data_IF_204771360922
#
_entry.id   IF_204771360922
#
_cell.length_a   1.000
_cell.length_b   1.000
_cell.length_c   1.000
_cell.angle_alpha   90.00
_cell.angle_beta   90.00
_cell.angle_gamma   90.00
#
_symmetry.space_group_name_H-M   'P 1'
#
loop_
_entity.id
_entity.type
_entity.pdbx_description
1 polymer ?
#
# COMPACT_ATOMS: atom_id res chain seq x y z
N UNK A 1 -17.13 3.86 8.25
CA UNK A 1 -16.68 5.30 8.27
C UNK A 1 -15.82 5.59 6.10
N UNK A 2 -16.58 6.47 5.80
CA UNK A 2 -16.06 7.33 4.72
C UNK A 2 -14.89 7.94 4.59
N UNK A 3 -13.87 7.55 3.96
CA UNK A 3 -12.37 8.69 4.62
C UNK A 3 -12.02 9.27 2.03
N UNK A 4 -11.55 10.32 2.39
CA UNK A 4 -11.20 11.14 1.11
C UNK A 4 -9.80 11.65 1.49
N UNK A 5 -9.03 11.15 0.72
CA UNK A 5 -7.53 10.96 0.63
C UNK A 5 -7.33 11.79 -0.46
N UNK A 6 -6.54 13.20 -0.23
CA UNK A 6 -6.42 14.21 -1.50
C UNK A 6 -4.82 14.11 -1.34
N UNK A 7 -4.32 14.63 -3.20
CA UNK A 7 -2.92 14.78 -3.25
C UNK A 7 -2.83 16.47 -3.67
N UNK A 8 -2.29 16.84 -2.88
CA UNK A 8 -2.50 18.63 -3.30
C UNK A 8 -1.11 18.69 -4.44
N UNK A 9 -0.76 17.80 -5.32
CA UNK A 9 0.33 18.85 -6.20
C UNK A 9 -0.32 18.76 -7.53
N UNK A 10 -1.55 17.98 -8.11
CA UNK A 10 -2.28 18.14 -8.97
C UNK A 10 -3.71 17.66 -8.86
N UNK A 11 -4.04 18.23 -7.36
CA UNK A 11 -5.76 18.08 -6.99
C UNK A 11 -6.35 17.19 -7.02
N UNK A 12 -5.74 15.93 -7.50
CA UNK A 12 -6.67 14.96 -7.59
C UNK A 12 -7.04 14.04 -6.12
N UNK A 13 -8.16 13.04 -5.54
CA UNK A 13 -8.00 12.79 -5.01
C UNK A 13 -9.22 11.36 -4.95
N UNK A 14 -9.36 10.51 -3.68
CA UNK A 14 -10.43 9.12 -3.73
C UNK A 14 -10.69 8.72 -2.71
N UNK A 15 -11.47 7.96 -2.59
CA UNK A 15 -12.28 8.03 -1.70
C UNK A 15 -12.05 6.40 -1.20
N UNK A 16 -12.51 5.90 0.11
CA UNK A 16 -12.63 4.23 0.52
C UNK A 16 -13.25 4.61 1.52
N UNK A 17 -13.56 3.44 2.33
CA UNK A 17 -14.31 2.65 3.03
C UNK A 17 -13.74 2.12 4.19
N UNK A 18 -13.26 2.41 5.27
CA UNK A 18 -12.42 1.66 6.44
C UNK A 18 -13.23 0.09 6.58
N UNK A 19 -12.22 -0.93 6.36
CA UNK A 19 -13.47 -2.18 6.77
C UNK A 19 -13.02 -2.21 8.58
N UNK A 20 -14.05 -2.69 8.88
CA UNK A 20 -14.62 -2.83 10.37
C UNK A 20 -14.14 -4.00 10.40
N UNK A 21 -13.51 -5.18 10.02
CA UNK A 21 -12.40 -6.28 10.23
C UNK A 21 -11.38 -6.23 9.24
N UNK A 22 -10.16 -6.69 9.98
CA UNK A 22 -8.68 -6.89 8.58
C UNK A 22 -8.59 -8.49 9.59
N UNK A 23 -7.90 -8.66 8.61
CA UNK A 23 -7.70 -10.34 8.33
C UNK A 23 -6.33 -10.40 7.65
N UNK A 24 -5.54 -11.36 8.01
CA UNK A 24 -4.43 -11.68 7.92
C UNK A 24 -4.42 -12.52 6.29
N UNK A 25 -4.00 -11.91 5.61
CA UNK A 25 -3.48 -12.40 4.15
C UNK A 25 -2.65 -13.71 4.15
N UNK A 26 -3.53 -14.29 3.50
CA UNK A 26 -2.78 -15.87 2.99
C UNK A 26 -1.53 -15.59 2.44
N UNK A 27 -0.94 -16.73 2.32
CA UNK A 27 0.53 -16.67 1.77
C UNK A 27 0.75 -17.20 0.74
N UNK A 28 -0.06 -17.86 0.33
CA UNK A 28 -0.39 -18.72 -1.16
C UNK A 28 -1.39 -18.64 -1.95
N UNK A 29 -1.45 -18.24 -3.20
CA UNK A 29 -2.49 -17.71 -3.57
C UNK A 29 -2.50 -18.63 -5.25
N UNK A 30 -4.02 -18.92 -5.67
CA UNK A 30 -3.83 -19.66 -7.48
C UNK A 30 -3.06 -19.00 -8.17
N UNK A 31 -2.85 -19.46 -9.69
CA UNK A 31 -2.51 -18.61 -10.54
C UNK A 31 -2.88 -17.70 -10.87
N UNK A 32 -2.40 -16.56 -11.38
CA UNK A 32 -3.63 -15.28 -12.11
C UNK A 32 -2.68 -15.77 -13.78
N UNK A 33 -3.79 -14.99 -14.62
CA UNK A 33 -3.36 -15.04 -16.03
C UNK A 33 -2.89 -13.83 -16.03
N UNK A 34 -3.22 -12.79 -15.34
CA UNK A 34 -2.49 -11.20 -15.77
C UNK A 34 -1.60 -11.31 -14.32
N UNK A 35 -0.37 -10.81 -14.40
CA UNK A 35 0.13 -10.07 -13.36
C UNK A 35 0.89 -9.32 -13.59
N UNK A 36 0.92 -8.51 -12.70
CA UNK A 36 1.93 -7.13 -12.79
C UNK A 36 2.58 -6.94 -11.32
N UNK A 37 3.64 -6.44 -11.39
CA UNK A 37 4.52 -6.41 -10.22
C UNK A 37 5.20 -5.11 -10.43
N UNK A 38 5.82 -4.14 -9.01
CA UNK A 38 6.38 -3.36 -9.18
C UNK A 38 6.86 -2.86 -7.62
N UNK A 39 7.96 -2.11 -7.41
CA UNK A 39 8.89 -1.96 -6.09
C UNK A 39 8.86 -0.82 -5.62
N UNK A 40 9.92 -0.81 -4.77
CA UNK A 40 10.73 0.78 -4.38
C UNK A 40 9.45 2.00 -4.94
N UNK A 41 8.33 2.58 -4.28
CA UNK A 41 8.23 3.59 -4.89
C UNK A 41 8.30 4.56 -4.01
N UNK A 42 8.75 4.15 -2.59
CA UNK A 42 9.32 5.24 -1.72
C UNK A 42 8.23 6.71 -1.30
N UNK A 43 7.05 6.74 -1.62
CA UNK A 43 6.17 7.60 -0.91
C UNK A 43 5.83 8.63 -2.60
N UNK A 44 6.46 7.62 -3.19
CA UNK A 44 6.16 8.94 -4.76
C UNK A 44 4.52 8.22 -5.47
N UNK A 45 3.81 9.09 -4.80
CA UNK A 45 2.00 8.42 -5.24
C UNK A 45 2.57 8.69 -6.36
N UNK A 46 2.89 10.13 -6.96
CA UNK A 46 2.79 10.56 -8.66
C UNK A 46 3.08 9.46 -9.60
N UNK A 47 3.71 8.88 -9.51
CA UNK A 47 4.84 7.41 -9.93
C UNK A 47 4.19 6.42 -10.28
N UNK A 48 3.92 6.29 -8.80
CA UNK A 48 2.61 4.85 -8.71
C UNK A 48 1.34 5.26 -9.14
N UNK A 49 0.98 5.81 -9.35
CA UNK A 49 -0.55 6.08 -10.01
C UNK A 49 -0.19 6.10 -11.55
N UNK A 50 0.55 7.01 -11.63
CA UNK A 50 0.63 7.21 -13.57
C UNK A 50 1.25 5.67 -14.06
N UNK A 51 2.29 4.53 -13.33
CA UNK A 51 2.75 3.08 -13.62
C UNK A 51 0.52 2.43 -13.94
N UNK A 52 0.18 2.63 -12.82
CA UNK A 52 -0.78 2.23 -12.84
C UNK A 52 -2.46 2.53 -13.88
N UNK A 53 -2.01 3.71 -14.25
CA UNK A 53 -2.94 3.81 -15.09
C UNK A 53 -2.50 3.58 -16.42
N UNK A 54 -1.34 3.99 -16.78
CA UNK A 54 -0.29 3.56 -18.21
C UNK A 54 -0.52 1.63 -18.25
N UNK A 55 -0.57 1.17 -17.49
CA UNK A 55 -0.45 -0.25 -17.66
C UNK A 55 -2.09 -1.04 -17.52
N UNK A 56 -3.31 0.43 -17.59
CA UNK A 56 -4.68 -0.15 -17.29
C UNK A 56 -4.59 -0.98 -16.00
N UNK A 57 -3.80 -0.84 -14.77
CA UNK A 57 -4.67 -1.10 -14.06
C UNK A 57 -5.59 -0.56 -13.17
N UNK A 58 -5.76 0.48 -13.15
CA UNK A 58 -6.71 1.81 -13.25
C UNK A 58 -7.07 2.45 -14.61
N UNK A 59 -7.98 3.06 -14.36
CA UNK A 59 -8.48 4.03 -15.25
C UNK A 59 -8.11 5.71 -14.74
N UNK A 60 -8.52 6.62 -15.02
CA UNK A 60 -8.20 8.06 -15.13
C UNK A 60 -8.70 8.65 -13.71
N UNK A 61 -10.06 8.25 -13.62
CA UNK A 61 -11.03 8.19 -12.63
C UNK A 61 -10.63 7.57 -11.04
N UNK A 62 -9.27 6.32 -10.95
CA UNK A 62 -8.64 5.67 -10.13
C UNK A 62 -9.28 4.71 -9.62
N UNK A 63 -10.22 4.09 -10.84
CA UNK A 63 -10.98 2.81 -10.51
C UNK A 63 -10.23 1.90 -11.09
N UNK A 64 -10.57 0.43 -10.17
CA UNK A 64 -9.88 -0.79 -10.70
C UNK A 64 -10.65 -0.72 -12.32
N UNK A 65 -9.48 -1.47 -13.37
CA UNK A 65 -9.75 -1.98 -14.57
C UNK A 65 -9.27 -3.21 -15.17
N UNK A 66 -8.27 -4.02 -13.67
CA UNK A 66 -7.35 -5.09 -14.30
C UNK A 66 -8.42 -6.33 -14.13
N UNK A 67 -9.51 -6.02 -13.83
CA UNK A 67 -10.23 -7.65 -13.81
C UNK A 67 -9.93 -8.37 -12.77
N UNK A 68 -9.88 -9.57 -13.17
CA UNK A 68 -9.13 -10.43 -12.06
C UNK A 68 -7.92 -10.69 -12.01
N UNK A 69 -7.27 -9.76 -12.44
CA UNK A 69 -5.54 -9.61 -12.48
C UNK A 69 -4.91 -9.50 -11.01
N UNK A 70 -3.89 -9.68 -11.22
CA UNK A 70 -3.45 -9.90 -9.68
C UNK A 70 -2.25 -8.86 -9.88
N UNK A 71 -2.16 -7.40 -9.53
CA UNK A 71 -1.20 -6.14 -8.58
C UNK A 71 -0.12 -6.44 -7.82
N UNK A 72 1.09 -7.16 -8.07
CA UNK A 72 1.98 -7.18 -7.04
C UNK A 72 2.95 -5.92 -6.42
N UNK A 73 2.84 -5.92 -5.29
CA UNK A 73 3.45 -4.90 -4.71
C UNK A 73 4.51 -5.40 -3.66
N UNK A 74 5.77 -5.23 -4.62
CA UNK A 74 6.70 -5.98 -3.62
C UNK A 74 7.86 -5.27 -3.11
N UNK A 75 7.16 -4.54 -1.95
CA UNK A 75 7.80 -3.62 -0.80
C UNK A 75 8.75 -2.80 -0.91
N UNK A 76 9.08 -1.76 0.04
CA UNK A 76 9.49 -0.45 -0.06
C UNK A 76 8.55 0.80 -0.95
N UNK A 77 7.26 1.15 0.05
CA UNK A 77 6.52 1.95 -1.04
C UNK A 77 6.57 2.93 0.21
N UNK A 78 6.74 3.44 1.22
CA UNK A 78 6.95 4.30 2.05
C UNK A 78 8.42 4.87 2.34
N UNK A 79 8.47 5.55 2.88
CA UNK A 79 9.80 7.02 3.36
C UNK A 79 10.27 7.76 1.84
N UNK A 80 11.47 8.18 2.31
CA UNK A 80 12.17 8.62 1.45
C UNK A 80 11.22 10.03 0.96
N UNK A 81 10.20 10.08 0.18
CA UNK A 81 9.09 11.17 -0.87
C UNK A 81 8.15 11.24 1.13
N UNK A 82 7.17 12.61 0.59
CA UNK A 82 6.31 13.11 0.95
C UNK A 82 5.21 12.81 1.16
N UNK A 83 4.66 11.59 0.43
CA UNK A 83 3.43 11.13 0.24
C UNK A 83 3.01 9.63 0.91
N UNK A 84 3.86 8.70 1.70
CA UNK A 84 3.38 8.03 2.13
C UNK A 84 1.94 7.63 2.81
N UNK A 85 1.20 8.87 3.33
CA UNK A 85 -0.40 8.06 3.38
C UNK A 85 -0.88 8.07 2.45
N UNK A 86 -0.54 9.23 1.38
CA UNK A 86 -1.36 8.91 0.20
C UNK A 86 -1.33 7.58 -0.61
N UNK A 87 -0.02 7.05 -0.55
CA UNK A 87 0.66 5.68 -1.11
C UNK A 87 -0.34 4.51 -0.29
N UNK A 88 -0.40 4.11 1.04
CA UNK A 88 -0.74 3.59 1.52
C UNK A 88 -2.44 3.50 1.47
N UNK A 89 -2.70 4.48 1.55
CA UNK A 89 -4.42 4.47 1.46
C UNK A 89 -4.97 4.47 -0.32
N UNK A 90 -3.83 4.59 -1.34
CA UNK A 90 -4.87 4.44 -2.04
C UNK A 90 -3.99 2.34 -2.43
N UNK A 91 -3.32 2.02 -1.90
CA UNK A 91 -3.23 0.66 -1.44
C UNK A 91 -4.10 0.24 -1.44
N UNK A 92 -5.00 0.21 -0.25
CA UNK A 92 -5.69 -0.19 0.46
C UNK A 92 -7.30 0.78 0.20
N UNK A 93 -7.74 1.68 -0.68
CA UNK A 93 -8.47 1.33 -1.64
C UNK A 93 -8.50 0.22 -2.83
N UNK A 94 -7.75 -0.11 -3.65
CA UNK A 94 -7.34 -1.07 -4.18
C UNK A 94 -7.13 -2.49 -4.30
N UNK A 95 -7.15 -2.43 -2.64
CA UNK A 95 -7.22 -4.18 -2.75
C UNK A 95 -8.79 -4.51 -2.17
N UNK A 96 -9.38 -2.99 -1.90
CA UNK A 96 -11.53 -3.36 -1.82
C UNK A 96 -11.93 -3.53 -3.13
N UNK A 97 -11.07 -2.54 -4.24
CA UNK A 97 -11.46 -2.66 -5.52
C UNK A 97 -11.26 -4.17 -6.19
N UNK A 98 -10.01 -4.21 -6.53
CA UNK A 98 -9.57 -5.85 -7.19
C UNK A 98 -10.35 -6.62 -6.36
N UNK A 99 -10.41 -6.72 -4.73
CA UNK A 99 -11.91 -7.91 -4.49
C UNK A 99 -13.14 -8.01 -5.03
N UNK A 100 -13.92 -7.29 -5.61
CA UNK A 100 -15.05 -6.68 -5.80
C UNK A 100 -15.11 -7.25 -7.92
N UNK A 101 -13.91 -7.17 -8.13
CA UNK A 101 -13.90 -7.72 -9.61
C UNK A 101 -12.93 -9.24 -10.03
N UNK A 102 -12.69 -9.89 -8.41
CA UNK A 102 -12.18 -11.33 -8.79
C UNK A 102 -10.77 -11.35 -8.41
N UNK A 103 -9.92 -10.04 -8.72
CA UNK A 103 -8.28 -9.27 -8.76
C UNK A 103 -8.04 -9.72 -7.06
N UNK A 104 -6.41 -9.30 -7.37
CA UNK A 104 -5.80 -9.22 -5.80
C UNK A 104 -5.05 -8.12 -6.46
N UNK A 105 -4.82 -7.10 -5.07
CA UNK A 105 -3.61 -6.79 -4.56
C UNK A 105 -2.79 -7.32 -3.84
N UNK A 106 -1.20 -7.35 -4.21
CA UNK A 106 -0.74 -8.47 -2.71
C UNK A 106 0.40 -7.01 -2.77
N UNK A 107 0.20 -6.61 -1.21
CA UNK A 107 1.27 -5.63 -0.79
C UNK A 107 2.15 -6.63 0.31
N UNK A 108 3.82 -7.36 -0.26
CA UNK A 108 4.51 -7.29 0.60
C UNK A 108 5.07 -6.52 1.40
N UNK A 109 6.12 -6.68 2.43
CA UNK A 109 6.53 -6.00 2.99
C UNK A 109 8.38 -5.50 2.91
N UNK A 110 8.34 -4.59 2.60
CA UNK A 110 10.11 -4.58 2.14
C UNK A 110 10.92 -4.19 3.76
N UNK A 111 11.82 -3.77 2.95
CA UNK A 111 12.72 -3.58 4.35
C UNK A 111 12.29 -2.15 5.14
N UNK A 112 11.62 -0.90 4.19
CA UNK A 112 11.44 0.11 4.98
C UNK A 112 10.37 0.11 5.59
N UNK A 113 9.27 -0.72 5.12
CA UNK A 113 8.30 -1.57 6.15
C UNK A 113 8.94 -1.66 7.44
N UNK A 114 9.31 -2.44 7.35
CA UNK A 114 9.81 -3.06 8.58
C UNK A 114 10.43 -2.48 9.83
N UNK A 115 11.63 -1.62 8.95
CA UNK A 115 12.23 -0.57 9.79
C UNK A 115 11.37 0.47 10.31
N UNK A 116 9.92 1.03 9.70
CA UNK A 116 9.16 1.83 10.01
C UNK A 116 8.16 1.02 11.55
N UNK A 117 7.72 0.29 11.38
CA UNK A 117 7.40 -0.87 12.55
C UNK A 117 7.79 -0.92 13.54
N UNK A 118 9.60 -1.52 13.72
CA UNK A 118 10.52 -1.58 14.44
C UNK A 118 10.89 -0.29 15.37
N UNK A 119 10.63 1.21 14.34
CA UNK A 119 10.98 2.04 15.16
C UNK A 119 12.17 3.00 14.48
N UNK A 120 13.00 2.34 13.51
CA UNK A 120 13.88 2.53 12.88
C UNK A 120 12.95 3.55 11.77
N UNK A 121 13.50 4.92 11.77
CA UNK A 121 13.03 6.06 11.27
C UNK A 121 13.85 7.23 10.34
N UNK A 122 14.92 6.24 9.95
CA UNK A 122 16.23 7.33 9.37
C UNK A 122 15.63 7.95 8.59
N UNK A 123 14.92 6.90 7.31
CA UNK A 123 14.63 7.67 5.98
C UNK A 123 13.36 8.63 5.88
N UNK A 124 12.63 8.53 6.87
CA UNK A 124 11.31 8.48 7.28
C UNK A 124 11.26 10.40 6.93
N UNK A 125 10.59 11.08 5.94
CA UNK A 125 10.67 12.60 6.13
C UNK A 125 10.30 13.34 7.98
N UNK A 126 10.66 13.98 7.80
CA UNK A 126 10.43 14.75 8.68
C UNK A 126 8.59 15.46 8.90
N UNK A 127 8.17 16.04 7.99
CA UNK A 127 6.52 15.57 8.42
C UNK A 127 5.86 14.38 8.62
N UNK A 128 6.22 13.43 8.99
CA UNK A 128 6.07 12.14 9.46
C UNK A 128 6.18 12.10 10.89
N UNK A 129 7.29 12.59 11.51
CA UNK A 129 8.02 12.58 12.47
C UNK A 129 7.44 13.89 13.16
N UNK A 130 6.94 14.94 12.89
CA UNK A 130 6.20 16.04 13.17
C UNK A 130 4.28 15.89 13.43
N UNK A 131 3.74 14.77 12.59
CA UNK A 131 2.59 14.56 12.53
C UNK A 131 2.22 13.68 13.90
N UNK A 132 3.43 12.56 14.35
CA UNK A 132 3.59 11.84 15.14
C UNK A 132 3.01 12.41 16.55
N UNK A 133 4.39 13.70 16.88
CA UNK A 133 4.42 14.35 17.85
C UNK A 133 2.76 15.29 18.03
N UNK A 134 2.43 15.63 16.56
CA UNK A 134 0.97 16.46 16.87
C UNK A 134 -0.05 15.33 17.23
N UNK A 135 0.40 14.51 16.87
CA UNK A 135 -0.51 13.35 17.69
C UNK A 135 -0.59 12.74 19.12
N UNK A 136 0.49 13.06 19.73
CA UNK A 136 0.69 12.57 20.67
C UNK A 136 1.66 11.25 20.88
N UNK A 137 1.80 10.78 19.66
CA UNK A 137 2.48 9.69 19.29
C UNK A 137 4.38 9.48 18.89
N UNK A 138 4.93 8.90 19.07
CA UNK A 138 5.92 8.27 18.65
C UNK A 138 5.56 7.72 17.40
N UNK A 139 6.83 8.22 16.37
CA UNK A 139 6.53 8.09 15.20
C UNK A 139 6.16 6.38 14.77
N UNK A 140 7.26 5.59 14.94
CA UNK A 140 6.27 3.84 14.97
C UNK A 140 5.49 3.54 15.08
N UNK A 141 4.13 4.55 16.16
CA UNK A 141 3.16 4.11 16.13
C UNK A 141 2.22 4.65 15.30
N UNK A 142 2.46 5.23 14.56
CA UNK A 142 1.99 5.62 13.25
C UNK A 142 1.58 3.97 12.21
N UNK A 143 2.29 3.01 12.42
CA UNK A 143 2.85 2.07 11.69
C UNK A 143 2.81 0.60 12.49
N UNK A 144 2.19 1.02 14.00
CA UNK A 144 1.96 -0.43 14.96
C UNK A 144 0.57 -0.38 14.99
N UNK A 145 -0.14 -1.31 15.60
CA UNK A 145 -1.22 -1.42 16.17
C UNK A 145 -1.97 -0.54 17.08
N UNK A 146 -1.53 0.74 17.33
CA UNK A 146 -2.04 1.96 17.43
C UNK A 146 -2.84 2.69 16.50
N UNK A 147 -2.92 2.32 15.26
CA UNK A 147 -3.58 2.91 14.23
C UNK A 147 -4.00 2.30 13.42
N UNK A 148 -5.28 2.69 12.70
CA UNK A 148 -5.91 1.68 11.31
C UNK A 148 -4.79 1.48 10.46
N UNK A 149 -4.09 2.07 10.32
CA UNK A 149 -2.92 1.85 8.71
C UNK A 149 -2.06 0.95 9.60
N UNK A 150 -1.59 1.45 10.55
CA UNK A 150 -0.84 -0.12 11.29
C UNK A 150 -1.44 -1.23 11.25
N UNK A 151 -2.47 -1.51 12.00
CA UNK A 151 -2.97 -2.85 12.05
C UNK A 151 -3.14 -3.74 10.95
N UNK A 152 -3.73 -2.61 9.53
CA UNK A 152 -3.80 -3.41 8.55
C UNK A 152 -2.36 -3.60 7.57
N UNK A 153 -1.30 -3.12 7.89
CA UNK A 153 0.24 -2.83 7.72
C UNK A 153 0.48 -4.68 8.01
N UNK A 154 0.06 -4.91 9.63
CA UNK A 154 0.22 -5.84 10.29
C UNK A 154 -0.51 -6.97 9.51
N UNK A 155 -1.22 -7.36 8.95
CA UNK A 155 -1.71 -8.19 8.54
C UNK A 155 -1.11 -8.78 6.78
N UNK A 156 -0.23 -7.71 6.54
CA UNK A 156 0.93 -8.75 5.19
C UNK A 156 1.87 -9.43 5.55
N UNK A 157 2.31 -9.96 4.15
CA UNK A 157 3.08 -11.00 4.09
C UNK A 157 4.56 -9.95 3.88
N UNK A 158 5.68 -11.18 4.37
CA UNK A 158 7.14 -10.12 3.96
C UNK A 158 7.55 -11.60 2.49
N UNK A 159 6.61 -12.17 2.31
CA UNK A 159 6.78 -13.50 1.25
C UNK A 159 5.71 -13.66 0.57
N UNK A 160 4.89 -13.99 -1.12
CA UNK A 160 4.21 -14.84 -1.13
C UNK A 160 3.64 -15.58 -2.28
N UNK A 161 3.72 -16.26 -2.32
CA UNK A 161 3.50 -17.67 -4.03
C UNK A 161 2.11 -17.44 -3.91
N UNK A 162 2.48 -17.26 -5.41
CA UNK A 162 1.27 -17.00 -6.31
C UNK A 162 1.36 -17.52 -7.59
N UNK A 163 0.32 -18.62 -7.48
CA UNK A 163 1.07 -19.94 -8.74
C UNK A 163 2.34 -20.49 -8.67
N UNK A 164 3.14 -20.50 -9.62
CA UNK A 164 4.69 -21.16 -9.75
C UNK A 164 5.44 -19.86 -9.32
N UNK A 165 5.17 -18.42 -8.74
CA UNK A 165 6.06 -17.33 -9.18
C UNK A 165 6.23 -17.31 -7.21
N UNK A 166 7.06 -16.62 -6.86
CA UNK A 166 7.62 -16.53 -5.23
C UNK A 166 7.90 -14.95 -5.72
N UNK A 167 7.20 -14.51 -4.78
CA UNK A 167 7.54 -12.80 -4.74
C UNK A 167 8.14 -12.60 -3.08
N UNK A 168 9.29 -11.77 -3.08
CA UNK A 168 9.75 -11.52 -1.94
C UNK A 168 10.57 -10.26 -2.14
N UNK A 169 10.84 -9.49 -0.95
CA UNK A 169 11.40 -8.01 -1.15
C UNK A 169 12.78 -8.19 -0.72
N UNK A 170 13.85 -8.19 -1.65
CA UNK A 170 15.32 -8.60 -1.16
C UNK A 170 15.61 -9.47 -0.38
N UNK A 171 15.08 -10.54 -1.36
CA UNK A 171 15.81 -12.05 -1.34
C UNK A 171 17.16 -12.12 -1.49
#
# INVERSE_FOLDING_TARGET
INVKCFYCLDSTDFSFKIKKHLVNEPFEYEASEKIIAISDIESNYKVFRDFLIINKVIDEQLEWTFGNGHLVLNGDFIDRSYFTTQVLWFIYKLEQEAEKHGGKVHYILGNHEIMNIQGDNRYAKSKYKNIASVLGLKQYQLYDTTTHLGKWLQTKNVVEKIGDYVFVHGG
#
